data_IF_177803597476
#
_entry.id   IF_177803597476
#
_cell.length_a   1.000
_cell.length_b   1.000
_cell.length_c   1.000
_cell.angle_alpha   90.00
_cell.angle_beta   90.00
_cell.angle_gamma   90.00
#
_symmetry.space_group_name_H-M   'P 1'
#
loop_
_entity.id
_entity.type
_entity.pdbx_description
1 polymer ?
#
# COMPACT_ATOMS: atom_id res chain seq x y z
N UNK A 1 -13.25 35.10 12.50
CA UNK A 1 -11.79 33.88 11.93
C UNK A 1 -11.90 33.00 12.32
N UNK A 2 -11.65 32.80 13.94
CA UNK A 2 -10.84 31.70 14.58
C UNK A 2 -11.81 30.45 14.75
N UNK A 3 -13.01 29.97 14.55
CA UNK A 3 -13.84 29.58 14.59
C UNK A 3 -13.98 28.19 13.93
N UNK A 4 -13.61 28.37 12.48
CA UNK A 4 -13.32 27.39 11.99
C UNK A 4 -11.95 27.10 11.70
N UNK A 5 -11.00 27.45 11.57
CA UNK A 5 -9.51 27.23 11.67
C UNK A 5 -9.04 26.24 12.61
N UNK A 6 -9.93 26.59 14.21
CA UNK A 6 -9.96 25.52 14.62
C UNK A 6 -10.77 24.61 15.19
N UNK A 7 -11.57 24.02 14.33
CA UNK A 7 -12.53 23.28 14.26
C UNK A 7 -11.34 22.30 13.44
N UNK A 8 -11.34 23.23 12.31
CA UNK A 8 -10.03 21.53 11.79
C UNK A 8 -8.73 21.56 12.18
N UNK A 9 -8.08 22.94 12.50
CA UNK A 9 -7.48 22.34 13.70
C UNK A 9 -7.26 21.50 14.58
N UNK A 10 -8.33 21.17 15.30
CA UNK A 10 -9.00 20.39 16.57
C UNK A 10 -8.50 18.64 15.60
N UNK A 11 -9.47 18.91 14.81
CA UNK A 11 -9.41 17.47 13.83
C UNK A 11 -8.13 17.33 13.22
N UNK A 12 -7.29 17.99 12.83
CA UNK A 12 -6.02 17.68 12.70
C UNK A 12 -5.16 16.84 14.06
N UNK A 13 -5.46 17.34 15.01
CA UNK A 13 -4.65 17.14 16.61
C UNK A 13 -5.37 15.62 16.60
N UNK A 14 -6.65 15.41 16.80
CA UNK A 14 -7.00 14.25 17.00
C UNK A 14 -6.87 13.04 16.27
N UNK A 15 -6.53 13.35 14.53
CA UNK A 15 -6.20 12.55 13.55
C UNK A 15 -4.74 11.98 13.77
N UNK A 16 -4.10 13.22 14.01
CA UNK A 16 -2.68 12.95 14.48
C UNK A 16 -2.58 11.68 16.18
N UNK A 17 -3.55 12.13 16.62
CA UNK A 17 -3.05 11.37 17.99
C UNK A 17 -3.36 10.37 17.94
N UNK A 18 -4.69 9.93 16.74
CA UNK A 18 -4.73 8.43 16.86
C UNK A 18 -3.65 7.80 15.73
N UNK A 19 -3.34 8.58 14.83
CA UNK A 19 -1.83 7.87 14.11
C UNK A 19 -1.44 7.58 15.11
N UNK A 20 -0.59 8.58 15.98
CA UNK A 20 0.48 7.75 16.96
C UNK A 20 -0.06 7.03 17.83
N UNK A 21 -0.93 6.83 18.15
CA UNK A 21 -1.77 6.14 19.03
C UNK A 21 -1.57 4.65 18.33
N UNK A 22 -2.09 4.23 17.36
CA UNK A 22 -1.70 3.00 16.18
C UNK A 22 -0.48 2.52 15.89
N UNK A 23 0.63 3.88 15.61
CA UNK A 23 2.06 3.83 15.58
C UNK A 23 2.64 2.92 16.39
N UNK A 24 2.55 3.12 17.61
CA UNK A 24 2.90 2.41 18.92
C UNK A 24 2.57 1.12 18.79
N UNK A 25 1.31 0.81 18.89
CA UNK A 25 0.96 -0.64 18.77
C UNK A 25 1.51 -1.18 17.33
N UNK A 26 1.75 -0.68 16.24
CA UNK A 26 2.62 -1.02 14.63
C UNK A 26 4.21 -1.43 15.14
N UNK A 27 4.77 -0.06 15.30
CA UNK A 27 6.27 -0.20 15.82
C UNK A 27 6.27 -0.38 17.00
N UNK A 28 6.58 -1.62 17.39
CA UNK A 28 6.73 -2.24 18.99
C UNK A 28 8.22 -2.46 18.69
N UNK A 29 9.11 -1.97 19.99
CA UNK A 29 10.62 -2.37 20.13
C UNK A 29 11.23 -3.72 19.03
N UNK A 30 10.26 -4.80 18.79
CA UNK A 30 11.08 -6.13 18.75
C UNK A 30 10.82 -5.84 16.75
N UNK A 31 9.37 -5.19 16.30
CA UNK A 31 9.50 -4.89 14.72
C UNK A 31 10.55 -3.71 15.10
N UNK A 32 10.97 -2.90 15.35
CA UNK A 32 11.78 -1.87 15.02
C UNK A 32 13.29 -2.24 15.13
N UNK A 33 13.91 -3.28 16.00
CA UNK A 33 14.78 -3.82 16.16
C UNK A 33 15.33 -4.92 14.62
N UNK A 34 13.98 -5.49 14.57
CA UNK A 34 13.77 -6.11 13.28
C UNK A 34 14.33 -5.57 11.62
N UNK A 35 13.21 -4.12 11.89
CA UNK A 35 13.44 -3.35 10.49
C UNK A 35 15.39 -2.79 10.48
N UNK A 36 15.79 -2.59 11.86
CA UNK A 36 17.04 -2.06 11.40
C UNK A 36 17.82 -2.88 11.05
N UNK A 37 17.60 -4.36 11.24
CA UNK A 37 18.42 -5.52 11.57
C UNK A 37 18.70 -5.76 9.73
N UNK A 38 17.32 -5.51 8.84
CA UNK A 38 16.59 -6.09 7.77
C UNK A 38 17.58 -4.74 7.10
N UNK A 39 17.15 -3.82 7.25
CA UNK A 39 18.14 -2.18 6.70
C UNK A 39 18.91 -2.24 6.93
N UNK A 40 20.00 -2.85 7.76
CA UNK A 40 21.79 -2.93 7.77
C UNK A 40 21.93 -3.87 6.51
N UNK A 41 21.61 -5.05 6.90
CA UNK A 41 21.59 -5.85 5.54
C UNK A 41 21.47 -5.57 4.40
N UNK A 42 20.29 -4.74 4.22
CA UNK A 42 19.70 -4.29 2.39
C UNK A 42 21.01 -3.25 2.41
N UNK A 43 21.21 -2.48 3.55
CA UNK A 43 22.44 -1.08 2.97
C UNK A 43 23.81 -1.95 2.62
N UNK A 44 23.86 -3.14 2.79
CA UNK A 44 25.31 -3.52 2.65
C UNK A 44 25.38 -4.00 1.56
N UNK A 45 24.14 -4.89 1.07
CA UNK A 45 23.99 -5.60 -0.12
C UNK A 45 24.21 -4.41 -1.31
N UNK A 46 23.65 -3.70 -0.93
CA UNK A 46 23.57 -2.38 -2.26
C UNK A 46 24.25 -1.69 -2.47
N UNK A 47 25.49 -1.61 -1.51
CA UNK A 47 26.52 -0.84 -1.70
C UNK A 47 27.23 -2.12 -2.34
N UNK A 48 27.10 -2.94 -1.81
CA UNK A 48 28.43 -4.54 -2.95
C UNK A 48 27.56 -4.29 -4.14
N UNK A 49 26.32 -4.11 -4.46
CA UNK A 49 25.70 -4.20 -5.83
C UNK A 49 26.27 -3.35 -6.50
N UNK A 50 26.17 -2.36 -6.33
CA UNK A 50 26.61 -0.80 -6.90
C UNK A 50 28.07 -1.13 -7.58
N UNK A 51 28.54 -1.41 -6.31
CA UNK A 51 30.26 -1.52 -6.88
C UNK A 51 30.21 -2.32 -8.53
N UNK A 52 29.56 -2.97 -8.60
CA UNK A 52 29.64 -4.41 -9.14
C UNK A 52 28.58 -4.29 -10.30
N UNK A 53 27.83 -3.35 -10.10
CA UNK A 53 26.57 -3.03 -11.65
C UNK A 53 26.66 -2.62 -12.60
N UNK A 54 26.42 -3.73 -13.79
CA UNK A 54 26.63 -2.71 -15.10
C UNK A 54 25.67 -1.50 -15.28
N UNK A 55 26.27 -0.51 -16.12
CA UNK A 55 25.43 0.77 -16.53
C UNK A 55 24.06 0.37 -17.18
N UNK A 56 23.71 -0.85 -17.71
CA UNK A 56 22.44 -0.95 -17.74
C UNK A 56 21.36 -1.55 -16.64
N UNK A 57 22.03 -2.11 -15.58
CA UNK A 57 21.34 -2.50 -14.49
C UNK A 57 21.04 -0.93 -13.50
N UNK A 58 22.42 -0.36 -13.45
CA UNK A 58 22.31 1.05 -12.95
C UNK A 58 20.92 1.61 -13.68
N UNK A 59 20.86 2.13 -14.45
CA UNK A 59 19.64 2.71 -15.64
C UNK A 59 18.73 2.52 -14.60
N UNK A 60 18.09 0.63 -15.05
CA UNK A 60 16.71 0.12 -15.00
C UNK A 60 16.59 0.07 -14.06
N UNK A 61 17.46 0.11 -12.64
CA UNK A 61 17.10 0.57 -11.31
C UNK A 61 16.33 2.18 -10.77
N UNK A 62 16.97 2.50 -11.78
CA UNK A 62 16.64 4.37 -11.68
C UNK A 62 15.55 4.54 -12.27
N UNK A 63 15.39 4.13 -13.51
CA UNK A 63 13.45 4.65 -14.33
C UNK A 63 12.54 3.48 -12.75
N UNK A 64 13.01 2.14 -12.50
CA UNK A 64 12.09 1.72 -11.45
C UNK A 64 11.77 2.51 -10.35
N UNK A 65 12.93 2.64 -9.16
CA UNK A 65 13.18 3.74 -8.58
C UNK A 65 11.41 5.02 -9.04
N UNK A 66 12.30 5.26 -10.09
CA UNK A 66 11.73 7.08 -10.67
C UNK A 66 9.84 6.45 -10.52
N UNK A 67 9.47 5.47 -11.51
CA UNK A 67 8.30 4.94 -11.37
C UNK A 67 7.94 5.01 -10.26
N UNK A 68 8.21 4.12 -9.39
CA UNK A 68 8.12 3.95 -7.56
C UNK A 68 7.51 5.47 -7.15
N UNK A 69 8.67 6.40 -7.16
CA UNK A 69 8.29 7.74 -6.59
C UNK A 69 7.04 8.38 -7.29
N UNK A 70 7.32 8.53 -8.54
CA UNK A 70 5.93 9.19 -9.23
C UNK A 70 4.84 8.91 -8.41
N UNK A 71 4.11 6.88 -8.48
CA UNK A 71 3.43 6.41 -8.53
C UNK A 71 2.85 6.78 -7.35
N UNK A 72 4.13 6.61 -5.62
CA UNK A 72 3.82 7.44 -4.51
C UNK A 72 3.09 8.87 -4.40
N UNK A 73 3.73 9.90 -5.06
CA UNK A 73 3.18 11.13 -5.33
C UNK A 73 2.01 10.77 -5.76
N UNK A 74 1.81 10.28 -6.82
CA UNK A 74 0.52 10.70 -7.62
C UNK A 74 -0.81 9.75 -6.58
N UNK A 75 -0.32 8.95 -5.94
CA UNK A 75 -1.63 8.18 -5.23
C UNK A 75 -1.70 8.47 -4.14
N UNK A 76 -0.77 9.39 -3.45
CA UNK A 76 -1.10 9.86 -1.78
C UNK A 76 -2.33 10.91 -1.83
N UNK A 77 -2.81 10.59 -1.15
CA UNK A 77 -4.20 11.19 -0.47
C UNK A 77 -4.25 12.71 0.04
N UNK A 78 -4.98 13.51 0.04
CA UNK A 78 -4.99 15.15 0.40
C UNK A 78 -6.35 15.19 1.52
N UNK A 79 -5.63 15.55 2.44
CA UNK A 79 -6.18 15.44 3.71
C UNK A 79 -7.66 16.60 3.74
N UNK A 80 -8.46 16.48 3.56
CA UNK A 80 -9.27 17.50 3.54
C UNK A 80 -10.10 18.13 5.21
N UNK A 81 -10.20 17.12 5.93
CA UNK A 81 -10.78 17.01 7.22
C UNK A 81 -12.20 17.28 7.34
N UNK A 82 -12.79 17.11 6.49
CA UNK A 82 -14.26 17.63 5.89
C UNK A 82 -14.90 16.32 6.75
N UNK A 83 -16.40 16.48 7.57
CA UNK A 83 -17.14 15.18 7.50
C UNK A 83 -18.25 16.02 6.67
N UNK A 84 -19.47 14.43 6.71
CA UNK A 84 -20.89 14.73 6.41
C UNK A 84 -21.56 15.54 7.02
N UNK A 85 -21.21 16.05 8.44
CA UNK A 85 -22.43 17.22 9.17
C UNK A 85 -21.55 18.80 8.53
N UNK A 86 -20.49 18.95 7.87
CA UNK A 86 -20.09 19.91 7.31
C UNK A 86 -21.06 21.15 6.45
N UNK A 87 -21.33 20.03 5.49
CA UNK A 87 -22.36 19.85 4.24
C UNK A 87 -23.79 20.86 4.41
N UNK A 88 -24.05 20.85 6.32
CA UNK A 88 -24.94 21.50 6.68
C UNK A 88 -24.49 22.49 7.76
N UNK A 89 -23.59 22.26 8.42
CA UNK A 89 -23.28 23.55 9.16
C UNK A 89 -22.20 24.30 9.16
N UNK A 90 -21.80 24.02 8.12
CA UNK A 90 -20.09 24.84 7.78
C UNK A 90 -20.51 25.63 6.78
N UNK A 91 -21.60 25.62 5.87
CA UNK A 91 -21.82 26.37 4.82
C UNK A 91 -22.42 27.67 4.33
N UNK A 92 -22.43 28.09 5.71
CA UNK A 92 -22.57 29.37 5.61
C UNK A 92 -20.84 30.24 5.87
N UNK A 93 -19.67 29.35 6.09
CA UNK A 93 -19.02 30.08 6.67
C UNK A 93 -17.96 29.44 5.55
N UNK A 94 -18.19 28.84 4.15
CA UNK A 94 -17.16 28.14 3.18
C UNK A 94 -16.04 29.17 2.89
N UNK A 95 -15.99 30.48 2.36
CA UNK A 95 -15.25 31.57 2.50
C UNK A 95 -14.16 31.77 3.35
N UNK A 96 -14.40 30.99 4.28
CA UNK A 96 -13.18 30.76 5.30
C UNK A 96 -12.24 29.55 5.08
N UNK A 97 -12.43 28.69 4.44
CA UNK A 97 -12.73 27.50 4.02
C UNK A 97 -11.12 27.08 3.19
N UNK A 98 -10.97 28.65 2.08
CA UNK A 98 -9.87 28.69 1.54
C UNK A 98 -8.61 28.38 2.36
N UNK A 99 -8.19 29.60 3.41
CA UNK A 99 -7.57 29.06 4.31
C UNK A 99 -6.98 27.94 5.18
N UNK A 100 -7.73 27.41 5.43
CA UNK A 100 -7.53 26.08 5.43
C UNK A 100 -6.98 24.94 4.77
N UNK A 101 -7.62 25.21 3.23
CA UNK A 101 -7.08 24.58 2.36
C UNK A 101 -5.23 24.84 2.17
N UNK A 102 -5.34 26.40 1.98
CA UNK A 102 -3.75 26.38 1.81
C UNK A 102 -2.76 25.77 2.62
N UNK A 103 -3.28 25.45 3.77
CA UNK A 103 -2.40 25.43 4.77
C UNK A 103 -1.65 23.52 4.76
N UNK A 104 -3.40 22.83 4.49
CA UNK A 104 -3.38 21.56 3.39
C UNK A 104 -2.34 21.39 2.72
N UNK A 105 -2.24 22.28 1.38
CA UNK A 105 -1.47 21.86 0.46
C UNK A 105 -0.18 21.96 0.97
N UNK A 106 0.36 23.21 1.52
CA UNK A 106 1.55 23.13 2.38
C UNK A 106 2.27 22.29 3.23
N UNK A 107 1.41 21.52 3.84
CA UNK A 107 1.81 20.89 4.57
C UNK A 107 1.90 19.10 3.60
N UNK A 108 1.22 18.97 2.74
CA UNK A 108 1.11 18.16 1.78
C UNK A 108 2.48 17.73 1.35
N UNK A 109 2.50 19.48 0.46
CA UNK A 109 3.70 19.71 -0.31
C UNK A 109 5.23 19.23 0.71
N UNK A 110 5.09 19.72 2.23
CA UNK A 110 6.47 19.85 2.56
C UNK A 110 6.71 18.03 2.91
N UNK A 111 6.14 17.72 3.47
CA UNK A 111 5.78 15.88 3.44
C UNK A 111 6.39 15.34 1.94
N UNK A 112 5.95 15.76 0.87
CA UNK A 112 6.57 15.36 -0.54
C UNK A 112 8.17 15.85 -0.68
N UNK A 113 8.39 17.05 -0.28
CA UNK A 113 10.06 17.58 -0.55
C UNK A 113 10.55 16.27 0.46
N UNK A 114 10.08 16.25 1.74
CA UNK A 114 10.78 15.45 2.72
C UNK A 114 11.15 13.77 2.16
N UNK A 115 9.94 13.39 1.42
CA UNK A 115 10.16 12.36 0.83
C UNK A 115 10.89 12.04 -0.68
N UNK A 116 10.78 13.45 -1.34
CA UNK A 116 12.08 13.30 -2.34
C UNK A 116 13.61 13.77 -1.93
N UNK A 117 13.87 14.50 -0.99
CA UNK A 117 14.89 14.55 0.13
C UNK A 117 15.60 12.61 0.42
N UNK A 118 14.97 12.12 0.95
CA UNK A 118 15.22 10.73 1.28
C UNK A 118 15.61 9.81 -0.24
N UNK A 119 14.42 9.62 -0.96
CA UNK A 119 14.66 9.21 -2.44
C UNK A 119 15.91 9.73 -3.03
N UNK A 120 16.10 11.02 -3.29
CA UNK A 120 17.88 11.46 -3.64
C UNK A 120 18.70 10.86 -2.51
N UNK A 121 18.56 10.88 -1.45
CA UNK A 121 19.55 10.33 -0.84
C UNK A 121 19.93 8.69 -1.06
N UNK A 122 18.98 8.13 -1.04
CA UNK A 122 18.62 6.87 -1.48
C UNK A 122 19.11 6.22 -3.14
N UNK A 123 19.52 7.27 -3.70
CA UNK A 123 19.64 7.42 -5.45
C UNK A 123 20.48 7.46 -5.56
N UNK A 124 21.62 8.86 -4.42
CA UNK A 124 22.66 9.59 -5.23
C UNK A 124 23.86 8.34 -5.54
N UNK A 125 23.88 7.45 -4.62
CA UNK A 125 25.41 6.49 -4.92
C UNK A 125 24.95 5.90 -6.62
N UNK A 126 23.70 5.69 -7.13
CA UNK A 126 23.97 5.33 -8.63
C UNK A 126 24.00 6.40 -9.55
N UNK A 127 23.40 7.65 -9.09
CA UNK A 127 23.88 8.53 -9.83
C UNK A 127 25.21 9.33 -9.94
N UNK A 128 26.28 9.02 -8.79
CA UNK A 128 27.27 9.38 -8.59
C UNK A 128 28.43 8.95 -9.93
N UNK A 129 27.73 7.08 -10.67
CA UNK A 129 28.37 6.82 -11.43
C UNK A 129 27.90 7.14 -12.64
N UNK A 130 26.81 7.07 -12.92
CA UNK A 130 26.01 7.06 -14.12
C UNK A 130 26.44 8.99 -14.88
N UNK A 131 26.62 10.03 -13.88
CA UNK A 131 26.05 11.56 -14.22
C UNK A 131 26.07 12.40 -13.13
N UNK A 132 25.78 13.34 -13.52
CA UNK A 132 25.85 14.65 -12.57
C UNK A 132 24.33 14.66 -12.39
N UNK A 133 23.67 15.37 -11.05
CA UNK A 133 22.40 15.81 -10.72
C UNK A 133 22.38 17.24 -11.01
N UNK A 134 21.35 17.57 -12.12
CA UNK A 134 20.76 19.07 -12.36
C UNK A 134 20.29 19.66 -11.14
N UNK A 135 21.14 21.07 -10.97
CA UNK A 135 20.44 21.86 -9.54
C UNK A 135 18.94 22.47 -10.05
N UNK A 136 18.83 22.59 -11.63
CA UNK A 136 17.66 23.91 -12.23
C UNK A 136 16.76 22.23 -12.06
N UNK A 137 16.99 21.08 -12.58
CA UNK A 137 16.15 20.32 -12.73
C UNK A 137 15.58 19.81 -11.22
N UNK A 138 16.35 20.11 -10.07
CA UNK A 138 15.72 20.43 -8.92
C UNK A 138 14.58 21.14 -8.48
N UNK A 139 15.03 22.21 -9.17
CA UNK A 139 14.01 23.40 -8.66
C UNK A 139 12.97 23.50 -9.55
N UNK A 140 12.53 23.37 -10.52
CA UNK A 140 11.69 22.50 -11.31
C UNK A 140 10.63 21.10 -10.83
N UNK A 141 11.32 20.19 -10.50
CA UNK A 141 10.73 18.96 -9.81
C UNK A 141 9.77 19.74 -8.45
N UNK A 142 10.51 20.52 -7.39
CA UNK A 142 9.51 21.14 -6.29
C UNK A 142 8.45 22.15 -6.71
N UNK A 143 8.91 22.44 -8.03
CA UNK A 143 7.33 23.21 -8.77
C UNK A 143 6.10 22.51 -8.58
N UNK A 144 6.55 21.41 -9.76
CA UNK A 144 5.82 20.49 -10.08
C UNK A 144 5.56 19.43 -9.08
N UNK A 145 5.86 19.34 -8.17
CA UNK A 145 5.54 18.76 -6.59
C UNK A 145 4.25 19.53 -5.95
N UNK A 146 4.37 21.13 -5.91
CA UNK A 146 3.17 22.36 -5.62
C UNK A 146 2.53 21.75 -6.46
N UNK A 147 2.38 22.12 -7.78
CA UNK A 147 1.34 22.29 -8.56
C UNK A 147 0.52 21.00 -8.85
N UNK A 148 1.13 19.57 -8.09
CA UNK A 148 0.51 18.59 -8.59
C UNK A 148 -0.17 18.23 -7.23
N UNK A 149 0.14 18.55 -6.24
CA UNK A 149 -0.76 18.76 -4.90
C UNK A 149 -1.79 20.09 -4.70
N UNK A 150 -1.97 21.09 -5.55
CA UNK A 150 -2.69 21.86 -5.92
C UNK A 150 -3.93 21.69 -6.72
N UNK A 151 -3.36 20.85 -8.31
CA UNK A 151 -4.26 20.54 -8.69
C UNK A 151 -4.85 19.04 -8.31
N UNK A 152 -4.42 18.49 -7.06
CA UNK A 152 -5.14 17.18 -6.41
C UNK A 152 -6.45 18.15 -5.52
N UNK A 153 -6.04 19.21 -4.92
CA UNK A 153 -6.70 19.92 -4.02
C UNK A 153 -8.13 20.12 -4.63
N UNK A 154 -7.58 20.86 -5.76
CA UNK A 154 -8.92 21.57 -6.68
C UNK A 154 -9.55 20.26 -6.85
N UNK A 155 -8.93 19.12 -7.26
CA UNK A 155 -10.07 18.27 -7.66
C UNK A 155 -10.71 17.57 -6.75
N UNK A 156 -10.07 17.48 -5.67
CA UNK A 156 -11.26 16.92 -4.37
C UNK A 156 -12.48 17.71 -4.13
N UNK A 157 -12.04 19.05 -3.96
CA UNK A 157 -13.10 19.90 -3.58
C UNK A 157 -14.31 20.51 -4.20
N UNK A 158 -13.29 20.61 -5.82
CA UNK A 158 -14.31 21.25 -6.67
C UNK A 158 -14.50 20.16 -8.05
N UNK A 159 -14.08 19.14 -8.21
CA UNK A 159 -14.12 18.24 -8.84
C UNK A 159 -14.38 17.07 -8.60
N UNK A 160 -14.90 16.09 -9.39
CA UNK A 160 -14.59 14.69 -9.28
C UNK A 160 -13.01 14.06 -10.23
N UNK A 161 -12.37 13.32 -9.67
CA UNK A 161 -11.28 13.02 -9.37
C UNK A 161 -11.41 11.84 -11.37
N UNK A 162 -10.42 12.43 -11.92
CA UNK A 162 -10.74 12.48 -13.76
C UNK A 162 -9.49 11.44 -13.72
N UNK A 163 -9.54 9.95 -14.14
CA UNK A 163 -8.23 9.17 -14.47
C UNK A 163 -7.40 9.56 -15.13
N UNK A 164 -7.47 10.62 -16.21
CA UNK A 164 -6.92 11.06 -17.43
C UNK A 164 -5.69 12.12 -16.17
N UNK A 165 -6.05 12.68 -15.56
CA UNK A 165 -5.48 13.87 -15.39
C UNK A 165 -4.46 13.06 -13.97
N UNK A 166 -4.89 12.10 -13.90
CA UNK A 166 -3.74 11.46 -12.74
C UNK A 166 -3.04 10.72 -13.86
N UNK A 167 -2.92 10.04 -14.95
CA UNK A 167 -1.77 9.19 -15.56
C UNK A 167 -1.42 10.99 -16.09
N UNK A 168 -1.43 12.11 -16.71
CA UNK A 168 -1.08 12.99 -17.27
C UNK A 168 -0.24 13.36 -15.93
N UNK A 169 -0.18 13.61 -14.28
CA UNK A 169 0.71 14.13 -13.25
C UNK A 169 1.36 12.73 -13.17
N UNK A 170 1.24 11.48 -13.56
CA UNK A 170 2.39 10.54 -13.27
C UNK A 170 3.70 10.73 -14.29
N UNK A 171 2.93 10.72 -15.55
CA UNK A 171 4.19 11.25 -16.75
C UNK A 171 4.93 12.28 -16.63
N UNK A 172 4.34 13.33 -15.97
CA UNK A 172 4.75 14.71 -15.76
C UNK A 172 6.10 14.53 -14.83
N UNK A 173 5.61 13.82 -13.64
CA UNK A 173 6.55 13.81 -12.56
C UNK A 173 7.49 12.74 -12.81
N UNK A 174 7.15 11.33 -13.56
CA UNK A 174 8.34 10.48 -13.99
C UNK A 174 8.97 11.34 -14.64
N UNK A 175 8.88 12.50 -15.99
CA UNK A 175 9.76 12.98 -16.79
C UNK A 175 10.52 13.53 -15.99
N UNK A 176 9.97 14.37 -14.89
CA UNK A 176 10.68 15.16 -13.73
C UNK A 176 11.84 14.72 -13.08
N UNK A 177 11.45 13.71 -12.70
CA UNK A 177 12.45 12.48 -11.72
C UNK A 177 13.21 12.27 -12.88
N UNK A 178 13.24 11.75 -13.76
CA UNK A 178 14.58 11.62 -14.53
C UNK A 178 15.13 12.74 -15.19
N UNK A 179 14.71 13.98 -15.24
CA UNK A 179 15.58 15.03 -15.61
C UNK A 179 16.39 15.50 -14.32
N UNK A 180 16.13 15.37 -13.27
CA UNK A 180 17.23 15.42 -12.27
C UNK A 180 18.24 14.65 -12.31
N UNK A 181 18.05 13.19 -12.59
CA UNK A 181 19.85 12.30 -13.18
C UNK A 181 20.40 12.47 -14.37
N UNK A 182 19.72 12.69 -15.26
CA UNK A 182 20.12 12.76 -16.95
C UNK A 182 20.42 14.36 -17.79
N UNK A 183 21.56 14.79 -17.28
CA UNK A 183 21.45 16.16 -17.64
C UNK A 183 21.74 16.15 -19.45
N UNK A 184 20.45 16.81 -20.18
CA UNK A 184 20.18 17.02 -21.16
C UNK A 184 19.35 18.46 -21.64
N UNK A 185 20.07 19.15 -22.51
CA UNK A 185 19.00 20.55 -22.77
C UNK A 185 17.96 20.40 -23.27
N UNK A 186 17.74 19.28 -24.14
CA UNK A 186 16.33 18.60 -24.51
C UNK A 186 15.54 18.59 -23.07
N UNK A 187 15.47 17.86 -22.51
CA UNK A 187 14.84 17.04 -21.16
C UNK A 187 14.03 18.47 -20.65
N UNK A 188 15.32 19.13 -20.23
CA UNK A 188 14.49 20.87 -19.87
C UNK A 188 13.29 21.61 -20.28
N UNK A 189 13.65 21.11 -22.19
CA UNK A 189 12.38 21.76 -22.48
C UNK A 189 11.19 21.15 -22.41
N UNK A 190 10.82 19.52 -22.41
CA UNK A 190 9.78 18.74 -21.54
C UNK A 190 9.78 19.07 -20.66
N UNK A 191 10.48 19.64 -19.77
CA UNK A 191 10.33 19.80 -18.05
C UNK A 191 9.16 20.83 -18.08
N UNK A 192 9.76 21.97 -18.92
CA UNK A 192 8.90 23.10 -18.86
C UNK A 192 7.45 23.21 -19.61
N UNK A 193 7.56 22.40 -20.48
CA UNK A 193 6.07 21.56 -21.14
C UNK A 193 5.45 20.85 -20.14
N UNK A 194 5.78 20.36 -19.21
CA UNK A 194 5.11 19.59 -18.02
C UNK A 194 4.40 20.37 -17.21
N UNK A 195 5.43 21.73 -16.89
CA UNK A 195 4.51 22.50 -15.84
C UNK A 195 3.67 23.09 -16.66
N UNK A 196 3.92 24.03 -17.53
CA UNK A 196 2.58 24.10 -18.11
C UNK A 196 1.34 23.48 -18.15
N UNK A 197 1.74 22.38 -19.13
CA UNK A 197 0.64 21.37 -18.76
C UNK A 197 0.05 20.93 -17.54
N UNK A 198 0.39 21.45 -16.44
CA UNK A 198 0.01 21.24 -15.12
C UNK A 198 -1.06 22.59 -14.93
N UNK A 199 0.28 23.45 -14.61
CA UNK A 199 -0.65 24.76 -14.92
C UNK A 199 -2.08 24.73 -15.43
N UNK A 200 -2.15 25.02 -16.76
CA UNK A 200 -3.11 24.37 -17.49
C UNK A 200 -3.91 23.88 -17.43
N UNK A 201 -4.19 22.73 -16.66
CA UNK A 201 -4.62 21.71 -16.16
C UNK A 201 -5.50 21.89 -14.78
N UNK A 202 -4.77 22.63 -14.00
CA UNK A 202 -5.11 23.56 -12.80
C UNK A 202 -6.26 24.46 -13.15
N UNK A 203 -5.63 25.63 -14.05
CA UNK A 203 -6.44 26.66 -14.74
C UNK A 203 -8.12 25.67 -14.90
N UNK A 204 -7.76 24.97 -16.16
CA UNK A 204 -9.18 24.48 -16.77
C UNK A 204 -9.96 23.71 -15.64
N UNK A 205 -9.77 23.17 -14.32
CA UNK A 205 -10.50 22.63 -13.34
C UNK A 205 -10.78 23.41 -12.34
N UNK A 206 -10.34 24.82 -12.48
CA UNK A 206 -10.99 26.62 -12.05
C UNK A 206 -11.47 27.39 -12.65
N UNK A 207 -11.48 27.00 -13.77
CA UNK A 207 -12.46 27.90 -14.77
C UNK A 207 -13.81 26.84 -14.92
N UNK A 208 -13.85 25.86 -14.84
CA UNK A 208 -14.90 25.15 -15.13
C UNK A 208 -15.74 25.05 -13.54
N UNK A 209 -14.80 25.14 -12.56
CA UNK A 209 -15.51 25.27 -11.00
C UNK A 209 -16.67 26.50 -10.97
N UNK A 210 -15.86 27.37 -11.81
CA UNK A 210 -16.58 28.87 -11.60
C UNK A 210 -18.01 28.56 -12.74
N UNK A 211 -18.12 28.17 -13.30
CA UNK A 211 -19.11 28.03 -14.74
C UNK A 211 -20.19 27.59 -13.74
N UNK A 212 -20.08 26.83 -12.80
CA UNK A 212 -21.19 26.66 -12.51
C UNK A 212 -22.19 27.32 -11.28
N UNK A 213 -21.25 28.27 -11.18
CA UNK A 213 -22.22 29.20 -10.12
C UNK A 213 -23.46 30.62 -10.98
N UNK A 214 -24.39 30.61 -10.50
CA UNK A 214 -25.38 31.67 -11.40
C UNK A 214 -24.74 33.04 -12.24
N UNK A 215 -24.68 33.49 -12.51
CA UNK A 215 -24.51 34.82 -13.12
C UNK A 215 -24.63 36.41 -12.44
N UNK A 216 -25.00 35.79 -11.13
CA UNK A 216 -25.10 37.09 -10.25
C UNK A 216 -24.57 37.00 -9.48
N UNK A 217 -23.91 36.19 -8.83
CA UNK A 217 -23.14 36.03 -7.53
C UNK A 217 -21.71 35.86 -8.15
N UNK A 218 -20.94 36.76 -8.44
CA UNK A 218 -19.41 37.32 -8.57
C UNK A 218 -18.66 36.19 -7.53
N UNK A 219 -17.73 35.74 -7.79
CA UNK A 219 -17.02 34.87 -6.81
C UNK A 219 -16.92 33.70 -5.46
N UNK A 220 -17.72 32.78 -5.96
CA UNK A 220 -18.34 31.75 -5.16
C UNK A 220 -17.63 30.39 -5.63
N UNK A 221 -16.63 30.18 -5.14
CA UNK A 221 -16.03 28.76 -5.03
C UNK A 221 -16.95 27.71 -4.57
N UNK A 222 -17.80 27.50 -5.18
CA UNK A 222 -18.66 26.03 -4.72
C UNK A 222 -17.68 24.91 -3.66
N UNK A 223 -17.60 24.91 -2.70
CA UNK A 223 -16.69 23.68 -2.37
C UNK A 223 -17.84 22.54 -2.75
N UNK A 224 -17.69 21.65 -3.14
CA UNK A 224 -18.38 20.09 -2.64
C UNK A 224 -18.50 19.46 -1.78
N UNK A 225 -19.02 20.18 -0.55
CA UNK A 225 -19.11 19.38 0.37
C UNK A 225 -19.33 18.37 0.67
N UNK A 226 -20.82 17.31 0.51
CA UNK A 226 -20.70 16.13 0.49
C UNK A 226 -19.48 15.07 -0.08
N UNK A 227 -19.36 15.39 -1.31
CA UNK A 227 -18.37 14.78 -2.29
C UNK A 227 -16.68 14.66 -0.92
N UNK A 228 -16.18 16.10 -0.74
CA UNK A 228 -15.05 16.12 0.17
C UNK A 228 -14.89 14.97 1.17
N UNK A 229 -16.27 15.06 1.79
CA UNK A 229 -16.50 14.51 3.08
C UNK A 229 -16.56 12.92 2.57
N UNK A 230 -16.96 12.60 1.66
CA UNK A 230 -17.07 11.02 1.38
C UNK A 230 -15.53 10.62 1.03
N UNK A 231 -14.92 11.35 0.28
CA UNK A 231 -13.45 11.44 -0.44
C UNK A 231 -12.87 10.87 1.03
N UNK A 232 -12.94 12.04 2.56
CA UNK A 232 -12.21 11.98 3.51
C UNK A 232 -12.25 11.04 4.44
N UNK A 233 -13.49 10.17 4.27
CA UNK A 233 -14.22 9.10 4.72
C UNK A 233 -13.50 7.93 3.95
N UNK A 234 -13.58 8.04 3.01
CA UNK A 234 -12.96 6.72 1.92
C UNK A 234 -11.20 6.64 2.34
N UNK A 235 -10.58 7.75 2.56
CA UNK A 235 -9.16 8.11 2.97
C UNK A 235 -8.87 7.18 4.54
N UNK A 236 -9.57 7.65 5.94
CA UNK A 236 -9.49 7.47 6.78
C UNK A 236 -9.62 5.59 6.86
N UNK A 237 -10.85 5.55 6.45
CA UNK A 237 -11.39 4.22 5.93
C UNK A 237 -10.14 3.47 5.31
N UNK A 238 -9.57 3.42 4.61
CA UNK A 238 -8.41 3.28 3.60
C UNK A 238 -7.05 3.16 4.97
N UNK A 239 -7.01 3.97 5.51
CA UNK A 239 -5.85 4.26 6.68
C UNK A 239 -5.90 3.03 7.67
N UNK A 240 -7.50 2.57 8.15
CA UNK A 240 -7.60 1.82 10.05
C UNK A 240 -7.64 0.80 8.57
N UNK A 241 -8.07 0.10 7.76
CA UNK A 241 -7.96 -1.29 7.06
C UNK A 241 -6.56 -1.46 7.65
N UNK A 242 -5.68 -0.55 7.10
CA UNK A 242 -4.34 -0.70 7.01
C UNK A 242 -3.36 -0.80 8.39
N UNK A 243 -4.33 0.05 9.37
CA UNK A 243 -3.95 -0.48 10.78
C UNK A 243 -4.28 -1.78 11.39
N UNK A 244 -5.64 -2.46 10.71
CA UNK A 244 -6.04 -3.57 11.47
C UNK A 244 -5.64 -5.09 10.93
N UNK A 245 -4.44 -4.48 9.99
CA UNK A 245 -3.42 -5.85 9.51
C UNK A 245 -2.15 -6.12 10.34
N UNK A 246 -2.81 -5.02 11.45
CA UNK A 246 -1.57 -5.33 12.80
C UNK A 246 -2.29 -4.86 14.14
N UNK A 247 -3.22 -4.13 14.50
CA UNK A 247 -4.09 -4.02 15.31
C UNK A 247 -5.86 -4.28 15.05
N UNK A 248 -6.12 -5.25 16.14
CA UNK A 248 -7.63 -4.98 15.95
C UNK A 248 -8.19 -3.98 15.98
N UNK A 249 -8.93 -3.03 15.14
CA UNK A 249 -9.53 -1.79 15.33
C UNK A 249 -11.32 -2.01 14.76
N UNK A 250 -11.67 -1.50 15.74
CA UNK A 250 -13.22 -1.49 15.53
C UNK A 250 -13.54 -0.53 14.26
N UNK A 251 -14.11 -1.79 13.06
CA UNK A 251 -14.19 -0.45 11.78
C UNK A 251 -15.62 -0.72 11.83
N UNK A 252 -16.66 0.18 12.63
CA UNK A 252 -17.87 0.57 12.93
C UNK A 252 -18.04 1.50 11.49
N UNK A 253 -18.66 1.02 10.91
CA UNK A 253 -19.80 1.40 9.38
C UNK A 253 -18.96 0.73 8.23
N UNK A 254 -18.02 0.60 8.28
CA UNK A 254 -16.99 -0.19 6.96
C UNK A 254 -17.81 -1.09 6.29
N UNK A 255 -18.52 -1.14 5.32
CA UNK A 255 -19.05 -1.86 4.17
C UNK A 255 -18.22 -2.97 3.53
N UNK A 256 -17.77 -4.03 4.28
CA UNK A 256 -17.16 -5.19 3.86
C UNK A 256 -16.93 -5.77 2.08
N UNK A 257 -16.07 -4.91 1.47
CA UNK A 257 -16.32 -5.17 -0.06
C UNK A 257 -16.28 -6.39 -0.62
N UNK A 258 -16.84 -6.35 -1.14
CA UNK A 258 -16.65 -8.15 -1.59
C UNK A 258 -15.52 -8.39 -2.63
N UNK A 259 -14.51 -9.28 -2.25
CA UNK A 259 -13.17 -9.29 -3.21
C UNK A 259 -13.49 -10.09 -4.39
N UNK A 260 -13.75 -9.23 -5.70
CA UNK A 260 -14.42 -9.94 -6.64
C UNK A 260 -13.29 -10.86 -7.54
N UNK A 261 -12.15 -10.11 -7.56
CA UNK A 261 -10.57 -10.69 -8.04
C UNK A 261 -10.37 -12.22 -6.99
N UNK A 262 -10.86 -12.40 -6.01
CA UNK A 262 -10.54 -13.68 -5.21
C UNK A 262 -11.48 -14.78 -5.88
N UNK A 263 -12.79 -14.30 -6.54
CA UNK A 263 -13.36 -15.66 -6.95
C UNK A 263 -13.16 -16.15 -8.29
N UNK A 264 -12.00 -15.98 -8.66
CA UNK A 264 -11.09 -17.16 -9.74
C UNK A 264 -10.21 -17.60 -9.11
N UNK A 265 -10.03 -17.84 -7.54
CA UNK A 265 -9.37 -18.57 -6.75
C UNK A 265 -10.32 -19.86 -5.98
N UNK A 266 -11.59 -19.39 -6.44
CA UNK A 266 -12.63 -20.23 -5.37
C UNK A 266 -12.80 -21.47 -6.58
N UNK A 267 -12.99 -22.92 -5.47
CA UNK A 267 -13.27 -23.95 -6.23
C UNK A 267 -15.21 -23.51 -7.16
N UNK A 268 -15.36 -24.31 -8.44
CA UNK A 268 -16.71 -23.99 -8.79
C UNK A 268 -17.14 -24.95 -7.92
N UNK A 269 -18.64 -24.90 -8.13
CA UNK A 269 -19.33 -26.04 -7.36
C UNK A 269 -20.67 -25.57 -8.23
N UNK A 270 -20.30 -27.11 -8.80
CA UNK A 270 -21.42 -27.27 -10.20
C UNK A 270 -22.35 -28.21 -9.52
N UNK A 271 -23.56 -28.58 -10.10
CA UNK A 271 -24.82 -29.88 -10.00
C UNK A 271 -24.35 -30.76 -9.32
N UNK A 272 -23.08 -31.55 -10.67
CA UNK A 272 -22.45 -32.56 -10.26
C UNK A 272 -21.22 -33.30 -9.25
N UNK A 273 -20.90 -31.69 -8.59
CA UNK A 273 -19.97 -31.86 -7.72
C UNK A 273 -20.37 -31.34 -6.38
N UNK A 274 -21.63 -31.15 -6.17
CA UNK A 274 -22.26 -30.80 -4.82
C UNK A 274 -22.68 -31.98 -3.73
N UNK A 275 -21.36 -31.75 -3.50
CA UNK A 275 -21.14 -33.22 -1.85
C UNK A 275 -21.18 -32.50 -0.79
N UNK A 276 -21.46 -33.44 0.14
CA UNK A 276 -21.10 -32.58 1.80
C UNK A 276 -19.67 -32.08 1.86
N UNK A 277 -18.60 -33.21 1.50
CA UNK A 277 -17.78 -32.97 1.66
C UNK A 277 -17.23 -30.87 0.63
N UNK A 278 -17.43 -31.26 -0.77
CA UNK A 278 -17.14 -30.13 -1.67
C UNK A 278 -17.58 -28.57 -0.71
N UNK A 279 -18.78 -29.08 -0.05
CA UNK A 279 -19.81 -28.12 0.38
C UNK A 279 -18.91 -27.22 1.37
N UNK A 280 -18.21 -27.82 2.38
CA UNK A 280 -17.73 -27.59 3.57
C UNK A 280 -15.99 -26.82 2.81
N UNK A 281 -15.60 -27.34 1.73
CA UNK A 281 -14.18 -27.15 1.22
C UNK A 281 -14.36 -25.71 0.77
N UNK A 282 -15.39 -25.65 -0.46
CA UNK A 282 -16.14 -24.19 -0.68
C UNK A 282 -16.18 -23.38 0.76
N UNK A 283 -16.72 -23.58 1.43
CA UNK A 283 -17.01 -22.41 2.30
C UNK A 283 -15.82 -21.90 3.12
N UNK A 284 -15.24 -22.82 3.85
CA UNK A 284 -13.47 -23.14 4.15
C UNK A 284 -13.00 -21.85 3.28
N UNK A 285 -13.08 -21.96 2.00
CA UNK A 285 -11.87 -21.37 0.85
C UNK A 285 -12.71 -20.10 0.55
N UNK A 286 -14.18 -20.00 0.63
CA UNK A 286 -14.80 -18.54 0.37
C UNK A 286 -13.96 -17.69 2.09
N UNK A 287 -14.66 -18.16 3.13
CA UNK A 287 -14.19 -17.55 4.13
C UNK A 287 -12.83 -17.03 4.00
N UNK A 288 -11.87 -18.08 4.13
CA UNK A 288 -10.62 -17.69 4.14
C UNK A 288 -9.75 -16.74 3.01
N UNK A 289 -10.52 -16.43 1.82
CA UNK A 289 -10.20 -15.41 0.60
C UNK A 289 -11.07 -14.37 0.83
N UNK A 290 -12.23 -14.26 1.44
CA UNK A 290 -13.00 -13.19 1.83
C UNK A 290 -13.07 -12.27 3.52
N UNK A 291 -12.64 -13.14 4.01
CA UNK A 291 -12.16 -12.52 5.92
C UNK A 291 -11.08 -11.96 5.68
N UNK A 292 -11.29 -10.46 6.26
CA UNK A 292 -10.35 -9.94 5.77
C UNK A 292 -8.77 -9.65 6.34
N UNK A 293 -8.87 -10.53 7.99
CA UNK A 293 -7.52 -10.99 8.87
C UNK A 293 -6.51 -12.02 8.24
N UNK A 294 -7.25 -13.34 7.18
CA UNK A 294 -6.60 -14.78 7.58
C UNK A 294 -5.53 -14.05 5.90
N UNK A 295 -5.83 -14.02 5.29
CA UNK A 295 -5.01 -13.46 3.82
C UNK A 295 -4.29 -12.82 4.70
N UNK A 296 -4.52 -11.42 4.96
CA UNK A 296 -3.42 -10.55 4.58
C UNK A 296 -2.49 -10.55 5.86
N UNK A 297 -2.78 -11.84 6.86
CA UNK A 297 -1.89 -12.74 7.89
C UNK A 297 -0.76 -13.39 7.34
N UNK A 298 -1.85 -14.22 6.38
CA UNK A 298 -0.39 -15.12 5.14
C UNK A 298 0.41 -14.17 4.40
N UNK A 299 0.03 -13.00 3.84
CA UNK A 299 0.96 -12.39 3.04
C UNK A 299 1.46 -11.42 4.18
N UNK A 300 1.62 -10.86 5.02
CA UNK A 300 2.05 -9.96 5.97
C UNK A 300 3.49 -10.96 6.32
N UNK A 301 3.30 -12.23 6.66
CA UNK A 301 4.28 -12.77 7.13
C UNK A 301 5.33 -13.61 6.28
N UNK A 302 4.34 -13.55 4.85
CA UNK A 302 5.13 -14.09 3.98
C UNK A 302 6.08 -13.04 3.12
N UNK A 303 5.90 -11.66 3.12
CA UNK A 303 6.25 -10.27 2.34
C UNK A 303 7.66 -10.04 4.17
N UNK A 304 7.60 -10.30 4.93
CA UNK A 304 8.62 -10.33 5.97
C UNK A 304 9.33 -11.44 5.56
N UNK A 305 9.31 -12.36 5.65
CA UNK A 305 10.05 -13.68 5.43
C UNK A 305 10.84 -13.24 4.09
N UNK A 306 10.45 -12.80 2.68
CA UNK A 306 11.12 -12.00 1.53
C UNK A 306 11.93 -11.47 1.96
N UNK A 307 11.46 -10.22 2.72
CA UNK A 307 12.38 -9.09 2.96
C UNK A 307 13.66 -9.53 3.59
N UNK A 308 13.69 -10.95 4.52
CA UNK A 308 14.56 -11.26 5.27
C UNK A 308 15.77 -11.88 3.93
N UNK A 309 15.01 -12.66 3.19
CA UNK A 309 15.62 -13.75 1.77
C UNK A 309 16.00 -12.54 0.92
N UNK A 310 15.69 -11.45 0.80
CA UNK A 310 16.17 -10.27 -0.35
C UNK A 310 17.18 -9.41 0.53
N UNK A 311 17.08 -9.20 1.71
CA UNK A 311 18.12 -8.62 2.54
C UNK A 311 19.93 -9.74 2.79
N UNK A 312 19.46 -10.71 3.29
CA UNK A 312 20.60 -11.71 3.35
C UNK A 312 21.04 -12.63 2.42
N UNK A 313 20.51 -12.98 1.39
CA UNK A 313 21.24 -13.43 0.47
C UNK A 313 21.87 -15.03 0.38
N UNK A 314 21.54 -15.05 1.51
CA UNK A 314 22.46 -16.78 2.48
C UNK A 314 21.43 -17.24 2.33
N UNK A 315 21.98 -18.69 1.68
CA UNK A 315 21.00 -19.65 1.19
C UNK A 315 20.28 -20.33 2.85
N UNK A 316 21.01 -20.30 3.45
CA UNK A 316 20.76 -21.04 5.55
C UNK A 316 20.37 -20.01 6.04
N UNK A 317 20.23 -18.47 6.07
CA UNK A 317 19.14 -17.71 6.70
C UNK A 317 17.78 -17.57 5.84
N UNK A 318 17.77 -17.59 4.37
CA UNK A 318 17.03 -18.03 3.62
C UNK A 318 16.07 -19.48 4.16
N UNK A 319 16.74 -20.60 4.41
CA UNK A 319 15.62 -21.55 4.90
C UNK A 319 15.13 -21.53 6.09
N UNK A 320 16.33 -20.75 7.02
CA UNK A 320 15.41 -20.56 8.76
C UNK A 320 14.32 -19.54 7.86
N UNK A 321 14.15 -18.54 7.80
CA UNK A 321 13.15 -17.94 7.17
C UNK A 321 11.88 -18.54 6.57
N UNK A 322 11.69 -19.45 5.57
CA UNK A 322 10.65 -20.32 5.12
C UNK A 322 10.05 -21.25 6.34
N UNK A 323 11.42 -21.91 6.85
CA UNK A 323 10.99 -22.79 7.93
C UNK A 323 9.84 -21.76 9.28
N UNK A 324 10.55 -20.91 9.75
CA UNK A 324 10.14 -19.43 10.45
C UNK A 324 8.71 -19.18 10.05
N UNK A 325 8.71 -18.38 8.86
CA UNK A 325 7.49 -18.37 7.84
C UNK A 325 6.60 -19.19 8.48
N UNK A 326 6.52 -20.70 8.01
CA UNK A 326 5.90 -21.76 8.04
C UNK A 326 5.03 -21.80 9.93
N UNK A 327 6.24 -21.99 10.43
CA UNK A 327 5.58 -22.24 12.50
C UNK A 327 4.68 -20.95 12.57
N UNK A 328 5.02 -19.65 12.53
CA UNK A 328 4.25 -18.85 12.64
C UNK A 328 3.01 -18.56 11.73
N UNK A 329 3.02 -18.48 10.60
CA UNK A 329 1.77 -19.00 9.86
C UNK A 329 0.95 -19.66 10.28
N UNK A 330 1.07 -21.34 10.67
CA UNK A 330 0.32 -22.26 11.13
C UNK A 330 -0.04 -22.36 12.71
N UNK A 331 0.54 -21.40 13.33
CA UNK A 331 0.16 -21.39 14.57
C UNK A 331 -0.94 -20.18 14.68
N UNK A 332 -0.88 -19.06 13.73
CA UNK A 332 -2.43 -18.15 13.55
C UNK A 332 -3.30 -18.71 13.00
N UNK A 333 -3.22 -19.87 11.91
CA UNK A 333 -4.24 -20.26 11.10
C UNK A 333 -5.09 -21.34 11.84
N UNK A 334 -4.46 -22.02 12.86
CA UNK A 334 -4.81 -23.57 13.20
C UNK A 334 -5.70 -23.15 14.47
N UNK A 335 -6.22 -21.90 15.18
CA UNK A 335 -7.30 -21.60 15.71
C UNK A 335 -8.33 -20.70 15.12
N UNK A 336 -8.25 -20.63 13.65
CA UNK A 336 -8.79 -19.77 13.05
C UNK A 336 -10.69 -20.86 12.87
N UNK A 337 -10.16 -22.11 12.94
CA UNK A 337 -11.00 -23.20 12.71
C UNK A 337 -12.68 -23.33 13.93
N UNK A 338 -11.78 -22.95 15.55
CA UNK A 338 -12.64 -22.50 16.18
C UNK A 338 -13.41 -21.65 16.26
N UNK A 339 -12.84 -20.17 15.66
CA UNK A 339 -13.72 -19.50 15.37
C UNK A 339 -14.60 -18.98 14.19
N UNK A 340 -14.40 -19.97 12.91
CA UNK A 340 -15.07 -20.57 12.05
C UNK A 340 -16.45 -21.27 12.90
N UNK A 341 -15.97 -22.48 13.53
CA UNK A 341 -16.81 -23.08 14.18
C UNK A 341 -18.04 -22.32 15.10
N UNK A 342 -17.39 -21.34 15.66
CA UNK A 342 -18.57 -20.52 16.04
C UNK A 342 -19.77 -20.04 15.34
N UNK A 343 -19.59 -19.99 13.74
CA UNK A 343 -20.92 -18.97 13.12
C UNK A 343 -21.89 -20.69 13.05
N UNK A 344 -23.12 -19.35 13.05
CA UNK A 344 -24.60 -20.56 13.10
C UNK A 344 -24.41 -21.40 12.00
N UNK A 345 -24.46 -21.18 10.93
CA UNK A 345 -23.94 -21.92 9.35
C UNK A 345 -23.07 -23.10 9.86
N UNK A 346 -22.55 -23.05 10.71
CA UNK A 346 -21.51 -24.31 10.91
C UNK A 346 -22.53 -25.43 11.83
N UNK A 347 -23.44 -24.91 12.86
CA UNK A 347 -24.10 -26.20 13.26
C UNK A 347 -25.40 -26.33 12.95
N UNK A 348 -26.06 -25.21 11.96
CA UNK A 348 -27.48 -25.86 11.33
C UNK A 348 -27.16 -26.76 9.70
N UNK A 349 -26.30 -26.86 9.42
CA UNK A 349 -26.08 -27.55 8.56
C UNK A 349 -25.25 -29.59 9.02
N UNK A 350 -26.07 -30.31 8.64
CA UNK A 350 -26.22 -31.59 9.15
C UNK A 350 -25.04 -32.25 8.93
N UNK A 351 -23.94 -32.06 8.86
CA UNK A 351 -22.62 -32.35 8.40
C UNK A 351 -21.53 -33.25 9.18
N UNK A 352 -20.97 -34.32 9.23
CA UNK A 352 -20.34 -35.04 10.19
C UNK A 352 -19.16 -34.05 10.47
N UNK A 353 -18.34 -33.68 11.85
CA UNK A 353 -17.88 -32.81 11.86
C UNK A 353 -15.94 -33.58 12.02
N UNK A 354 -15.95 -34.51 11.66
CA UNK A 354 -14.79 -34.82 10.97
C UNK A 354 -14.39 -34.96 9.72
N UNK A 355 -15.38 -34.10 8.69
CA UNK A 355 -15.46 -34.03 6.99
C UNK A 355 -15.43 -32.46 7.36
N UNK A 356 -15.76 -31.61 7.87
CA UNK A 356 -15.55 -30.16 8.11
C UNK A 356 -13.84 -30.18 8.56
N UNK A 357 -13.64 -30.86 9.70
CA UNK A 357 -12.31 -30.82 10.38
C UNK A 357 -10.74 -31.39 9.05
N UNK A 358 -11.67 -32.16 8.29
CA UNK A 358 -10.91 -32.69 6.80
C UNK A 358 -10.45 -31.37 6.16
N UNK A 359 -11.81 -31.08 5.86
CA UNK A 359 -11.87 -30.02 4.51
C UNK A 359 -11.37 -28.55 5.02
N UNK A 360 -11.26 -28.38 6.65
CA UNK A 360 -10.15 -27.79 6.70
C UNK A 360 -8.51 -27.38 6.79
N UNK A 361 -8.35 -29.18 7.43
CA UNK A 361 -7.10 -29.10 7.23
C UNK A 361 -6.57 -29.41 5.48
N UNK A 362 -7.35 -30.07 4.81
CA UNK A 362 -7.01 -29.50 3.41
C UNK A 362 -7.27 -28.43 2.87
N UNK A 363 -7.49 -27.27 3.22
CA UNK A 363 -7.46 -25.58 2.84
C UNK A 363 -5.89 -25.52 3.50
N UNK A 364 -5.58 -25.67 4.68
CA UNK A 364 -4.44 -25.44 5.54
C UNK A 364 -3.10 -25.72 4.63
N UNK A 365 -3.17 -26.97 4.45
CA UNK A 365 -2.24 -27.91 3.56
C UNK A 365 -1.82 -26.94 1.98
N UNK A 366 -2.62 -26.70 1.27
CA UNK A 366 -2.56 -26.60 0.68
C UNK A 366 -2.22 -24.20 0.35
N UNK A 367 -2.46 -23.64 1.29
CA UNK A 367 -2.26 -22.62 1.53
C UNK A 367 -0.83 -22.91 1.72
N UNK A 368 -0.45 -23.55 2.73
CA UNK A 368 0.96 -23.56 3.48
C UNK A 368 2.16 -24.56 2.16
N UNK A 369 1.69 -25.18 1.12
CA UNK A 369 2.40 -25.61 0.27
C UNK A 369 2.49 -24.56 -0.88
N UNK A 370 1.66 -23.79 -0.92
CA UNK A 370 1.62 -22.53 -2.22
C UNK A 370 2.62 -21.69 -1.61
N UNK A 371 2.80 -21.01 -0.48
CA UNK A 371 3.08 -19.84 0.19
C UNK A 371 4.72 -20.10 0.62
N UNK A 372 4.71 -21.52 0.73
CA UNK A 372 6.65 -21.88 1.11
C UNK A 372 6.83 -22.26 -0.45
N UNK A 373 6.25 -23.04 -1.46
CA UNK A 373 6.81 -22.70 -2.82
C UNK A 373 7.23 -21.89 -3.26
N UNK A 374 6.59 -20.46 -3.05
CA UNK A 374 6.50 -19.21 -3.48
C UNK A 374 7.85 -18.56 -2.98
N UNK A 375 8.07 -18.41 -1.49
CA UNK A 375 9.22 -18.15 -0.94
C UNK A 375 10.23 -19.24 -1.17
N UNK A 376 10.49 -20.31 -1.41
CA UNK A 376 11.61 -21.52 -2.01
C UNK A 376 11.79 -20.77 -3.44
N UNK A 377 10.94 -20.38 -4.41
CA UNK A 377 11.56 -19.81 -5.83
C UNK A 377 11.82 -18.38 -5.79
N UNK A 378 11.43 -17.54 -4.49
CA UNK A 378 12.19 -16.37 -4.61
C UNK A 378 13.29 -16.84 -3.86
N UNK A 379 13.40 -17.12 -2.86
CA UNK A 379 15.38 -17.54 -2.33
C UNK A 379 15.67 -17.69 -3.26
N UNK A 380 15.60 -18.60 -4.36
CA UNK A 380 16.22 -18.95 -5.18
C UNK A 380 16.55 -18.62 -6.57
N UNK A 381 15.65 -17.49 -6.56
CA UNK A 381 15.78 -16.26 -7.76
C UNK A 381 16.89 -14.88 -7.01
N UNK A 382 17.18 -14.68 -5.66
CA UNK A 382 17.56 -13.91 -4.96
C UNK A 382 19.31 -14.54 -4.63
N UNK A 383 19.40 -15.88 -4.48
CA UNK A 383 20.51 -16.44 -4.13
C UNK A 383 21.28 -17.11 -5.62
N UNK A 384 22.56 -17.31 -5.07
CA UNK A 384 23.67 -17.75 -6.40
C UNK A 384 23.10 -18.98 -6.42
N UNK A 385 22.96 -18.91 -7.89
CA UNK A 385 23.20 -20.41 -8.51
C UNK A 385 24.18 -21.96 -8.45
N UNK A 386 24.15 -21.83 -7.15
CA UNK A 386 24.58 -23.34 -6.74
C UNK A 386 24.53 -24.08 -6.58
N UNK A 387 24.50 -25.41 -7.01
CA UNK A 387 23.30 -26.84 -6.90
C UNK A 387 23.37 -27.15 -5.50
N UNK A 388 24.29 -27.14 -4.82
CA UNK A 388 24.13 -26.66 -2.96
C UNK A 388 23.27 -25.66 -2.41
N UNK A 389 23.01 -24.40 -3.13
CA UNK A 389 22.39 -23.87 -2.83
C UNK A 389 20.78 -23.93 -3.07
N UNK A 390 20.45 -24.48 -4.37
CA UNK A 390 19.26 -25.25 -4.55
C UNK A 390 19.05 -26.24 -3.85
N UNK A 391 20.29 -27.13 -3.11
CA UNK A 391 19.82 -28.00 -2.78
C UNK A 391 18.84 -27.93 -0.94
N UNK A 392 19.71 -26.88 -0.55
CA UNK A 392 19.66 -26.14 0.85
C UNK A 392 17.88 -26.18 0.53
N UNK A 393 17.67 -25.06 0.12
CA UNK A 393 16.21 -24.23 -0.26
C UNK A 393 15.30 -25.28 -0.71
N UNK A 394 15.59 -26.58 -1.42
CA UNK A 394 14.35 -27.69 -1.60
C UNK A 394 14.37 -28.07 -0.14
N UNK A 395 14.91 -28.58 0.34
CA UNK A 395 15.27 -29.14 1.73
C UNK A 395 14.60 -28.60 2.61
N UNK A 396 14.60 -27.01 2.72
CA UNK A 396 14.05 -26.04 3.64
C UNK A 396 12.83 -26.11 2.99
N UNK A 397 12.27 -25.87 2.27
CA UNK A 397 10.76 -25.87 2.18
C UNK A 397 10.35 -27.81 2.15
N UNK A 398 10.72 -28.81 1.68
CA UNK A 398 10.36 -29.77 2.21
C UNK A 398 10.21 -29.92 3.93
N UNK A 399 11.37 -29.55 4.55
CA UNK A 399 11.16 -29.22 6.18
C UNK A 399 9.82 -28.50 6.90
N UNK A 400 9.70 -27.28 6.30
CA UNK A 400 8.38 -26.33 6.62
C UNK A 400 7.48 -26.31 6.04
N UNK A 401 7.06 -27.83 5.29
CA UNK A 401 5.68 -28.49 4.89
C UNK A 401 5.32 -29.72 5.81
N UNK A 402 6.55 -30.44 6.25
CA UNK A 402 6.65 -31.06 7.25
C UNK A 402 6.09 -31.01 8.88
N UNK A 403 6.64 -29.86 9.14
CA UNK A 403 6.12 -28.80 10.80
C UNK A 403 4.71 -28.65 10.06
N UNK A 404 4.28 -27.92 8.53
CA UNK A 404 2.84 -27.52 9.20
C UNK A 404 2.00 -28.99 9.09
N UNK A 405 2.73 -29.75 8.53
CA UNK A 405 1.30 -30.92 8.47
C UNK A 405 1.53 -31.31 10.04
N UNK A 406 2.06 -31.48 10.89
CA UNK A 406 2.34 -32.19 11.80
C UNK A 406 1.57 -31.25 12.89
N UNK A 407 0.94 -29.96 12.78
CA UNK A 407 0.62 -28.62 13.34
C UNK A 407 -0.92 -28.63 13.11
N UNK A 408 -1.05 -29.08 11.88
CA UNK A 408 -2.37 -29.24 10.92
C UNK A 408 -3.06 -30.65 11.67
N UNK A 409 -2.45 -31.92 11.73
CA UNK A 409 -2.86 -32.86 12.51
C UNK A 409 -3.45 -32.48 13.92
N UNK A 410 -3.16 -31.57 14.45
CA UNK A 410 -3.32 -31.35 15.90
C UNK A 410 -4.41 -30.23 16.07
N UNK A 411 -5.56 -30.20 14.78
CA UNK A 411 -6.69 -29.71 14.86
C UNK A 411 -8.25 -30.43 15.01
N UNK A 412 -8.49 -30.13 16.22
CA UNK A 412 -10.00 -30.98 16.76
C UNK A 412 -11.08 -30.12 16.48
#
# INVERSE_FOLDING_TARGET
>A
MSNIENIFADRRKKEQELKLTYSKYIFNSHLIMFLIIVLGAALINYSKWIAIASQFELYSVLIAAAVAFSYFLVSTKIKTYIKEADAVFLLPLEKYYKNVGKKTVINITLVHIVAFVIFYFSVKPITSIIGTVDKLAIFMLILVILLNNLLKYFQVIHYKEIIWVKILQFFVIFIQIISVFVVNTYILIIDLAGIVALAFATYLILKNSRNVGSKEDQEKYIVKWAEAAEYDKHRMESYLKFVNMFVDVPLSGVKVARRKYFDVLLPKLTKDNFNKENSFKYYYYRVFLRQENTVYLALRLMLLAGLIIFSFKNPYVSGVAIISYSYLTIIQLVPLYKQMSNNIWHSILPVDDNIKIKSFKKLLTIVMLITTVLLGIIAILFSNFEGVTIAIIIASVVLANIISKIFIEKVK
#
